data_IF_407902218655
#
_entry.id   IF_407902218655
#
_cell.length_a   1.000
_cell.length_b   1.000
_cell.length_c   1.000
_cell.angle_alpha   90.00
_cell.angle_beta   90.00
_cell.angle_gamma   90.00
#
_symmetry.space_group_name_H-M   'P 1'
#
loop_
_entity.id
_entity.type
_entity.pdbx_description
1 polymer ?
#
# COMPACT_ATOMS: atom_id res chain seq x y z
N UNK A 1 17.75 17.54 -21.47
CA UNK A 1 17.24 16.73 -20.50
C UNK A 1 18.74 15.63 -20.52
N UNK A 2 18.89 15.16 -19.70
CA UNK A 2 20.01 14.31 -19.69
C UNK A 2 20.29 13.74 -18.56
N UNK A 3 21.52 12.35 -19.03
CA UNK A 3 21.10 10.85 -18.22
C UNK A 3 22.35 10.50 -17.11
N UNK A 4 21.96 10.08 -16.10
CA UNK A 4 22.62 9.55 -15.32
C UNK A 4 24.15 8.92 -16.09
N UNK A 5 25.40 9.19 -15.57
CA UNK A 5 26.53 8.03 -16.15
C UNK A 5 26.26 6.85 -15.55
N UNK A 6 26.81 5.68 -16.09
CA UNK A 6 26.85 4.30 -15.23
C UNK A 6 27.20 4.20 -14.28
N UNK A 7 26.88 3.23 -13.33
CA UNK A 7 26.68 3.36 -12.03
C UNK A 7 27.97 2.78 -11.56
N UNK A 8 28.86 2.24 -12.05
CA UNK A 8 30.22 1.32 -11.98
C UNK A 8 31.28 2.71 -12.32
N UNK A 9 30.65 3.71 -12.94
CA UNK A 9 31.98 5.20 -12.70
C UNK A 9 31.51 5.97 -11.69
N UNK A 10 30.41 5.86 -10.95
CA UNK A 10 30.13 7.21 -10.02
C UNK A 10 31.24 6.60 -8.73
N UNK A 11 32.18 5.74 -8.69
CA UNK A 11 33.06 6.13 -7.72
C UNK A 11 32.68 6.43 -6.51
N UNK A 12 31.61 6.09 -5.78
CA UNK A 12 30.99 6.64 -4.85
C UNK A 12 29.58 7.13 -4.97
N UNK A 13 28.85 7.62 -4.28
CA UNK A 13 27.63 8.13 -4.12
C UNK A 13 27.51 9.02 -4.85
N UNK A 14 26.51 9.06 -5.92
CA UNK A 14 26.56 10.44 -6.93
C UNK A 14 25.69 11.23 -5.91
N UNK A 15 25.95 12.50 -5.58
CA UNK A 15 25.15 13.77 -5.32
C UNK A 15 24.20 14.61 -6.09
N UNK A 16 25.10 14.71 -7.20
CA UNK A 16 24.44 15.59 -8.31
C UNK A 16 25.05 16.20 -9.40
N UNK A 17 24.63 16.79 -10.25
CA UNK A 17 25.32 17.07 -11.30
C UNK A 17 25.69 19.12 -11.51
N UNK A 18 26.82 19.18 -11.97
CA UNK A 18 26.83 20.70 -12.75
C UNK A 18 26.62 21.12 -14.05
N UNK A 19 25.78 22.00 -14.40
CA UNK A 19 25.23 22.01 -15.35
C UNK A 19 25.87 23.75 -16.06
N UNK A 20 26.68 23.47 -16.55
CA UNK A 20 27.82 24.75 -17.47
C UNK A 20 27.29 24.92 -18.22
N UNK A 21 26.98 26.46 -18.68
CA UNK A 21 26.30 26.84 -20.07
C UNK A 21 27.36 28.68 -20.12
N UNK A 22 28.20 28.59 -21.30
CA UNK A 22 28.64 29.86 -21.80
C UNK A 22 28.46 30.73 -23.36
N UNK A 23 28.32 31.56 -23.93
CA UNK A 23 28.00 31.80 -25.27
C UNK A 23 29.39 31.05 -26.11
N UNK A 24 29.00 30.51 -26.94
CA UNK A 24 30.22 29.64 -28.04
C UNK A 24 31.25 30.35 -28.42
N UNK A 25 32.47 29.63 -28.15
CA UNK A 25 33.40 30.43 -28.68
C UNK A 25 34.21 31.48 -27.62
N UNK A 26 33.41 31.56 -26.37
CA UNK A 26 34.02 32.22 -25.55
C UNK A 26 34.92 32.17 -24.68
N UNK A 27 36.23 33.12 -24.62
CA UNK A 27 37.20 32.13 -23.41
C UNK A 27 36.80 32.20 -22.21
N UNK A 28 35.31 33.47 -21.84
CA UNK A 28 34.88 32.50 -20.52
C UNK A 28 34.57 31.48 -19.87
N UNK A 29 34.87 31.04 -18.87
CA UNK A 29 34.59 29.70 -17.98
C UNK A 29 33.35 29.34 -18.07
N UNK A 30 32.42 28.36 -18.16
CA UNK A 30 31.17 28.02 -18.20
C UNK A 30 30.95 28.37 -16.67
N UNK A 31 29.19 28.98 -16.84
CA UNK A 31 28.87 29.40 -15.49
C UNK A 31 27.95 28.49 -15.15
N UNK A 32 28.22 27.03 -14.52
CA UNK A 32 28.07 26.30 -13.70
C UNK A 32 26.49 26.56 -12.96
N UNK A 33 25.70 25.44 -12.59
CA UNK A 33 23.85 25.41 -11.70
C UNK A 33 24.37 24.24 -11.57
N UNK A 34 24.14 24.13 -9.99
CA UNK A 34 24.10 22.54 -9.55
C UNK A 34 22.85 22.13 -9.38
N UNK A 35 22.88 21.11 -9.32
CA UNK A 35 21.41 20.05 -9.71
C UNK A 35 21.35 18.67 -9.11
N UNK A 36 20.72 18.36 -7.87
CA UNK A 36 21.13 17.73 -7.30
C UNK A 36 20.38 16.17 -7.58
N UNK A 37 21.03 15.13 -7.10
CA UNK A 37 20.68 13.97 -7.92
C UNK A 37 19.47 13.65 -6.70
N UNK A 38 17.87 13.32 -7.90
CA UNK A 38 17.11 12.52 -7.26
C UNK A 38 17.05 10.81 -7.69
N UNK A 39 15.95 10.49 -7.52
CA UNK A 39 15.94 9.03 -7.95
C UNK A 39 15.60 8.45 -8.99
N UNK A 40 15.30 9.76 -9.63
CA UNK A 40 15.29 9.76 -11.29
C UNK A 40 16.80 9.36 -12.47
N UNK A 41 16.84 8.54 -13.02
CA UNK A 41 17.75 8.41 -14.00
C UNK A 41 17.34 9.45 -15.60
N UNK A 42 16.10 10.20 -15.08
CA UNK A 42 15.96 11.14 -16.21
C UNK A 42 15.81 12.11 -15.92
N UNK A 43 16.81 13.59 -15.94
CA UNK A 43 17.07 14.53 -15.18
C UNK A 43 17.07 15.73 -16.48
N UNK A 44 16.21 16.76 -15.78
CA UNK A 44 16.03 18.03 -16.71
C UNK A 44 16.48 19.10 -15.69
N UNK A 45 16.87 20.10 -16.47
CA UNK A 45 17.39 21.64 -16.02
C UNK A 45 16.83 22.89 -17.19
N UNK A 46 16.44 24.07 -16.50
CA UNK A 46 16.17 24.69 -16.95
C UNK A 46 17.17 26.02 -17.04
N UNK A 47 18.05 26.58 -18.26
CA UNK A 47 18.80 27.10 -18.02
C UNK A 47 18.07 28.72 -18.32
N UNK A 48 18.06 29.93 -18.16
CA UNK A 48 17.54 31.33 -18.18
C UNK A 48 18.09 31.92 -18.12
N UNK A 49 17.46 33.71 -18.42
CA UNK A 49 18.49 34.62 -18.58
C UNK A 49 19.36 34.50 -19.97
N UNK A 50 19.07 33.94 -20.51
CA UNK A 50 19.86 33.63 -21.99
C UNK A 50 19.93 34.81 -22.57
N UNK A 51 20.45 35.47 -24.05
CA UNK A 51 20.86 36.26 -24.58
C UNK A 51 19.70 35.58 -25.79
N UNK A 52 18.88 36.22 -26.90
CA UNK A 52 18.39 35.67 -27.79
C UNK A 52 19.31 35.66 -29.05
N UNK A 53 19.14 34.92 -30.13
CA UNK A 53 19.41 34.80 -31.16
C UNK A 53 21.18 34.16 -30.67
N UNK A 54 21.71 33.38 -30.08
CA UNK A 54 23.19 33.44 -29.57
C UNK A 54 23.22 31.97 -29.44
N UNK A 55 24.37 31.37 -29.91
CA UNK A 55 24.97 30.13 -29.44
C UNK A 55 25.34 30.02 -28.18
N UNK A 56 25.03 28.79 -27.53
CA UNK A 56 25.75 28.47 -26.03
C UNK A 56 26.59 27.07 -26.52
N UNK A 57 27.25 26.76 -25.42
CA UNK A 57 27.88 26.02 -25.50
C UNK A 57 27.46 25.20 -23.84
N UNK A 58 27.29 23.84 -24.16
CA UNK A 58 26.74 23.55 -22.83
C UNK A 58 26.91 22.02 -22.45
N UNK A 59 27.26 22.03 -21.35
CA UNK A 59 28.51 20.61 -20.57
C UNK A 59 27.54 20.27 -19.12
N UNK A 60 27.43 19.00 -18.77
CA UNK A 60 27.48 18.32 -17.81
C UNK A 60 28.21 18.14 -16.98
N UNK A 61 28.37 18.00 -15.78
CA UNK A 61 29.56 16.39 -14.70
C UNK A 61 29.24 16.47 -13.40
N UNK A 62 29.12 14.66 -13.39
CA UNK A 62 28.39 14.52 -12.19
C UNK A 62 29.47 14.72 -11.01
N UNK A 63 29.07 14.75 -9.88
CA UNK A 63 29.66 15.00 -8.48
C UNK A 63 29.44 14.27 -7.74
N UNK A 64 30.26 13.49 -6.63
CA UNK A 64 30.36 12.56 -5.15
C UNK A 64 30.48 13.57 -4.14
N UNK A 65 30.80 12.87 -3.12
CA UNK A 65 31.60 13.52 -1.93
C UNK A 65 33.15 13.90 -2.04
N UNK A 66 33.79 13.24 -2.78
CA UNK A 66 35.33 13.33 -3.12
C UNK A 66 35.12 14.28 -4.34
N UNK A 67 34.13 14.87 -5.04
CA UNK A 67 34.56 15.96 -6.13
C UNK A 67 33.59 15.72 -6.88
N UNK A 68 33.83 16.37 -8.32
CA UNK A 68 33.22 16.18 -9.56
C UNK A 68 33.65 15.37 -10.42
N UNK A 69 33.52 15.00 -11.17
CA UNK A 69 34.00 13.67 -12.61
C UNK A 69 33.82 14.85 -14.27
N UNK A 70 34.79 14.43 -14.86
CA UNK A 70 34.82 14.88 -16.29
C UNK A 70 33.52 15.57 -16.43
N UNK A 71 33.81 16.22 -17.31
CA UNK A 71 32.73 17.08 -18.52
C UNK A 71 32.32 16.18 -19.66
N UNK A 72 30.93 16.49 -19.21
CA UNK A 72 30.31 15.61 -20.55
C UNK A 72 30.45 16.27 -22.01
N UNK A 73 30.25 15.54 -23.30
CA UNK A 73 30.73 16.45 -25.08
C UNK A 73 29.81 17.47 -24.44
N UNK A 74 30.88 18.61 -24.94
CA UNK A 74 29.91 20.12 -25.08
C UNK A 74 28.92 19.81 -25.94
N UNK A 75 27.64 20.50 -25.64
CA UNK A 75 25.94 20.49 -26.49
C UNK A 75 26.10 21.98 -26.86
N UNK A 76 26.20 21.97 -28.44
CA UNK A 76 25.79 23.37 -29.12
C UNK A 76 24.43 23.68 -29.30
N UNK A 77 23.70 24.71 -28.84
CA UNK A 77 22.48 25.35 -28.62
C UNK A 77 22.46 26.93 -29.04
N UNK A 78 21.71 27.02 -29.84
CA UNK A 78 20.59 28.47 -30.09
C UNK A 78 19.45 28.99 -29.85
N UNK A 79 19.62 29.85 -28.92
CA UNK A 79 18.45 30.46 -28.42
C UNK A 79 17.31 31.30 -29.58
N UNK A 80 15.93 30.77 -29.82
CA UNK A 80 15.52 31.93 -30.88
C UNK A 80 15.88 33.09 -30.81
N UNK A 81 15.70 33.87 -31.81
CA UNK A 81 15.29 35.08 -32.23
C UNK A 81 13.69 36.09 -31.77
N UNK A 82 13.03 34.69 -32.08
CA UNK A 82 11.65 35.22 -31.90
C UNK A 82 11.69 35.61 -30.59
N UNK A 83 10.19 36.47 -30.40
CA UNK A 83 9.95 36.40 -29.15
C UNK A 83 9.25 35.06 -28.55
N UNK A 84 8.79 34.62 -27.50
CA UNK A 84 8.21 33.42 -27.15
C UNK A 84 6.41 33.76 -27.20
N UNK A 85 5.86 33.02 -27.50
CA UNK A 85 4.39 33.41 -27.13
C UNK A 85 4.08 33.45 -25.65
N UNK A 86 3.45 34.50 -25.31
CA UNK A 86 2.33 34.70 -24.36
C UNK A 86 2.48 33.13 -23.59
N UNK A 87 2.37 32.93 -22.24
CA UNK A 87 2.12 31.91 -21.81
C UNK A 87 0.97 31.43 -21.16
N UNK A 88 0.25 30.48 -21.51
CA UNK A 88 -0.56 29.85 -20.70
C UNK A 88 -1.03 30.01 -19.25
N UNK A 89 -2.49 30.57 -19.06
CA UNK A 89 -2.70 30.85 -17.60
C UNK A 89 -2.93 29.40 -17.24
N UNK A 90 -2.18 28.60 -16.57
CA UNK A 90 -2.45 27.76 -15.16
C UNK A 90 -2.96 27.53 -14.26
N UNK A 91 -4.34 27.03 -14.05
CA UNK A 91 -4.71 26.58 -12.43
C UNK A 91 -5.03 25.04 -11.75
N UNK A 92 -5.02 25.26 -10.98
CA UNK A 92 -5.63 23.26 -10.53
C UNK A 92 -7.61 24.02 -9.94
N UNK A 93 -7.86 22.49 -10.60
CA UNK A 93 -9.43 22.86 -10.28
C UNK A 93 -9.42 21.93 -9.09
N UNK A 94 -8.78 20.70 -9.40
CA UNK A 94 -9.60 19.28 -7.89
C UNK A 94 -8.24 19.12 -7.86
N UNK A 95 -7.96 18.01 -6.60
CA UNK A 95 -6.49 17.44 -6.02
C UNK A 95 -7.56 15.81 -5.33
N UNK A 96 -6.95 15.13 -4.91
CA UNK A 96 -7.13 13.89 -4.61
C UNK A 96 -5.97 13.20 -4.18
N UNK A 97 -5.90 12.48 -3.10
CA UNK A 97 -4.72 11.28 -2.91
C UNK A 97 -3.40 11.42 -4.07
N UNK A 98 -4.20 11.02 -5.13
CA UNK A 98 -2.50 10.05 -6.49
C UNK A 98 -3.31 11.13 -7.71
N UNK A 99 -3.70 11.71 -6.99
CA UNK A 99 -3.97 12.89 -8.83
C UNK A 99 -4.19 14.67 -8.68
N UNK A 100 -4.56 15.62 -9.73
CA UNK A 100 -4.87 16.43 -9.81
C UNK A 100 -5.43 16.69 -10.95
N UNK A 101 -6.29 17.95 -10.98
CA UNK A 101 -7.04 17.92 -12.27
C UNK A 101 -6.33 19.49 -12.92
N UNK A 102 -5.58 19.25 -13.53
CA UNK A 102 -5.15 20.90 -14.24
C UNK A 102 -5.85 21.57 -15.48
N UNK A 103 -5.92 22.53 -15.58
CA UNK A 103 -7.01 23.26 -16.67
C UNK A 103 -6.33 24.72 -16.91
N UNK A 104 -6.20 24.99 -18.10
CA UNK A 104 -5.35 26.07 -18.81
C UNK A 104 -5.88 26.66 -19.88
N UNK A 105 -5.76 28.05 -19.65
CA UNK A 105 -6.83 29.26 -20.84
C UNK A 105 -5.30 30.24 -21.70
N UNK A 106 -5.80 30.10 -22.40
CA UNK A 106 -4.49 31.24 -23.44
C UNK A 106 -4.78 32.85 -23.11
N UNK A 107 -3.69 33.57 -23.35
CA UNK A 107 -4.65 34.86 -23.71
C UNK A 107 -5.24 34.96 -24.93
N UNK A 108 -6.57 35.95 -24.83
CA UNK A 108 -7.13 36.18 -25.71
C UNK A 108 -6.47 36.52 -27.38
N UNK A 109 -5.55 37.47 -27.22
CA UNK A 109 -4.88 37.92 -28.25
C UNK A 109 -3.96 36.72 -29.32
N UNK A 110 -4.32 35.49 -28.36
CA UNK A 110 -3.22 34.62 -29.72
C UNK A 110 -4.62 33.93 -30.60
N UNK A 111 -4.23 33.59 -31.69
CA UNK A 111 -5.36 32.78 -32.83
C UNK A 111 -5.50 31.70 -32.17
N UNK A 112 -6.99 31.06 -32.19
CA UNK A 112 -7.54 29.81 -31.71
C UNK A 112 -6.85 28.96 -32.56
N UNK A 113 -5.98 27.51 -32.05
CA UNK A 113 -5.02 26.85 -32.29
C UNK A 113 -3.80 27.10 -32.90
N UNK A 114 -3.12 28.05 -32.49
CA UNK A 114 -1.51 28.60 -32.17
C UNK A 114 -0.35 27.28 -32.13
N UNK A 115 -1.12 26.73 -30.97
CA UNK A 115 -0.43 25.54 -30.61
C UNK A 115 -0.90 23.98 -30.98
N UNK A 116 0.49 23.37 -31.09
CA UNK A 116 0.70 22.05 -31.80
C UNK A 116 0.71 21.03 -30.87
N UNK A 117 1.01 21.61 -29.42
CA UNK A 117 0.80 20.47 -28.19
C UNK A 117 1.06 20.94 -26.68
N UNK A 118 1.14 20.67 -25.45
CA UNK A 118 1.70 21.55 -24.30
C UNK A 118 2.63 20.05 -23.27
N UNK A 119 3.13 20.51 -23.04
CA UNK A 119 3.97 19.98 -22.11
C UNK A 119 4.06 20.77 -20.30
N UNK A 120 3.32 19.34 -19.89
CA UNK A 120 2.98 19.76 -18.11
C UNK A 120 4.52 18.97 -17.31
N UNK A 121 4.98 20.44 -16.92
CA UNK A 121 6.18 19.93 -15.73
C UNK A 121 5.46 19.81 -14.19
N UNK A 122 6.32 18.72 -13.46
CA UNK A 122 5.89 18.66 -12.16
C UNK A 122 6.55 18.59 -11.62
N UNK A 123 7.37 18.46 -9.62
CA UNK A 123 8.13 17.69 -9.24
C UNK A 123 7.51 17.49 -7.73
N UNK A 124 8.06 16.70 -7.06
CA UNK A 124 7.62 16.86 -5.60
C UNK A 124 8.60 17.27 -4.95
N UNK A 125 8.15 18.59 -3.93
CA UNK A 125 8.66 19.76 -3.54
C UNK A 125 9.48 20.77 -4.20
N UNK A 126 10.49 21.15 -3.45
CA UNK A 126 11.47 22.11 -3.98
C UNK A 126 12.12 21.75 -5.00
N UNK A 127 13.10 20.74 -4.26
CA UNK A 127 14.14 19.88 -4.27
C UNK A 127 14.08 18.57 -4.91
N UNK A 128 12.49 17.99 -5.55
CA UNK A 128 12.18 16.71 -6.79
C UNK A 128 12.95 17.39 -8.05
N UNK A 129 13.12 15.82 -8.76
CA UNK A 129 13.35 16.43 -9.97
C UNK A 129 12.48 16.66 -10.45
N UNK A 130 12.32 17.49 -12.14
CA UNK A 130 11.27 17.72 -12.63
C UNK A 130 11.08 16.32 -13.47
N UNK A 131 9.56 15.99 -13.83
CA UNK A 131 9.00 14.99 -14.56
C UNK A 131 7.99 16.15 -15.64
N UNK A 132 7.78 15.30 -16.96
CA UNK A 132 6.94 15.75 -17.85
C UNK A 132 6.13 15.06 -18.59
N UNK A 133 5.08 15.77 -18.67
CA UNK A 133 4.11 14.79 -19.79
C UNK A 133 3.87 15.58 -21.32
N UNK A 134 3.66 14.80 -22.12
CA UNK A 134 2.86 15.71 -23.60
C UNK A 134 1.69 15.47 -23.12
N UNK A 135 0.84 16.23 -23.58
CA UNK A 135 -0.83 16.91 -23.59
C UNK A 135 -1.01 17.47 -24.69
N UNK A 136 -1.94 16.71 -26.11
CA UNK A 136 -2.59 17.18 -27.03
C UNK A 136 -3.11 18.75 -27.61
N UNK A 137 -2.60 19.69 -27.98
CA UNK A 137 -3.22 20.96 -28.45
C UNK A 137 -5.34 21.11 -28.32
N UNK A 138 -5.46 20.05 -28.61
CA UNK A 138 -7.12 19.80 -28.45
C UNK A 138 -7.49 20.19 -27.09
N UNK A 139 -6.83 19.55 -25.87
CA UNK A 139 -7.10 19.41 -24.68
C UNK A 139 -6.94 20.61 -23.73
N UNK A 140 -7.57 21.34 -23.17
CA UNK A 140 -7.57 22.53 -22.15
C UNK A 140 -7.44 22.17 -20.61
N UNK A 141 -7.53 20.79 -20.76
CA UNK A 141 -7.35 20.04 -19.30
C UNK A 141 -6.75 18.88 -18.98
N UNK A 142 -5.95 18.78 -18.40
CA UNK A 142 -5.02 17.24 -17.75
C UNK A 142 -5.03 16.91 -16.58
N UNK A 143 -5.54 15.34 -16.45
CA UNK A 143 -5.49 14.47 -14.92
C UNK A 143 -4.07 14.36 -15.32
N UNK A 144 -3.45 14.97 -14.09
CA UNK A 144 -2.05 14.44 -13.68
C UNK A 144 -2.24 13.28 -12.84
N UNK A 145 -1.70 12.03 -12.75
CA UNK A 145 -1.88 10.94 -12.14
C UNK A 145 -0.67 10.45 -11.38
N UNK A 146 -0.62 9.37 -10.49
CA UNK A 146 0.48 8.33 -10.25
C UNK A 146 1.25 9.53 -9.34
N UNK A 147 0.15 10.24 -7.95
CA UNK A 147 0.95 11.13 -7.52
C UNK A 147 1.41 10.71 -6.05
N UNK A 148 2.61 10.58 -5.27
CA UNK A 148 2.28 10.29 -3.71
C UNK A 148 1.54 11.76 -2.65
N UNK A 149 0.46 10.70 -2.19
CA UNK A 149 -0.55 11.22 -1.41
C UNK A 149 0.02 11.79 -0.20
N UNK A 150 -0.48 12.65 0.47
CA UNK A 150 -0.07 13.70 1.62
C UNK A 150 1.06 14.80 0.73
N UNK A 151 1.45 14.67 -0.76
CA UNK A 151 2.64 15.14 -0.66
C UNK A 151 2.25 16.92 -1.70
N UNK A 152 3.59 17.36 -1.48
CA UNK A 152 3.45 18.98 -2.13
C UNK A 152 4.05 18.91 -3.66
N UNK A 153 3.60 19.28 -4.19
CA UNK A 153 3.90 19.20 -5.71
C UNK A 153 4.20 20.60 -6.09
N UNK A 154 5.28 20.75 -6.91
CA UNK A 154 4.60 22.38 -8.27
C UNK A 154 4.82 21.68 -9.47
N UNK A 155 4.21 22.40 -10.02
CA UNK A 155 3.76 22.06 -11.11
C UNK A 155 3.63 23.48 -12.59
N UNK A 156 3.83 23.81 -13.57
CA UNK A 156 4.11 24.67 -14.44
C UNK A 156 3.47 23.79 -16.04
N UNK A 157 3.29 24.74 -16.83
CA UNK A 157 3.23 24.42 -18.21
C UNK A 157 3.11 25.39 -19.16
N UNK A 158 4.11 24.37 -20.25
CA UNK A 158 4.70 25.01 -20.92
C UNK A 158 3.35 24.68 -23.08
N UNK A 159 3.76 25.79 -23.44
CA UNK A 159 2.94 25.82 -24.72
C UNK A 159 3.72 25.44 -26.27
N UNK A 160 3.37 24.58 -27.22
CA UNK A 160 4.25 24.42 -28.06
C UNK A 160 3.68 24.90 -29.77
N UNK A 161 4.41 25.45 -30.54
CA UNK A 161 3.42 25.88 -31.95
C UNK A 161 4.68 25.44 -33.02
N UNK A 162 4.18 26.14 -34.47
CA UNK A 162 5.36 25.87 -35.09
C UNK A 162 6.27 26.60 -35.28
N UNK A 163 5.99 27.83 -34.65
CA UNK A 163 6.64 28.91 -34.62
C UNK A 163 7.96 28.70 -33.51
N UNK A 164 7.74 28.12 -32.47
CA UNK A 164 8.30 28.39 -31.49
C UNK A 164 7.56 27.81 -29.80
N UNK A 165 8.42 27.74 -28.57
CA UNK A 165 7.42 27.69 -27.39
C UNK A 165 7.42 28.74 -26.95
N UNK A 166 6.29 28.53 -26.48
CA UNK A 166 5.95 29.81 -25.42
C UNK A 166 6.63 30.04 -23.80
N UNK A 167 6.64 31.05 -23.52
CA UNK A 167 7.14 31.30 -21.80
C UNK A 167 6.60 29.97 -20.67
N UNK A 168 7.28 29.64 -19.43
CA UNK A 168 6.43 28.76 -18.96
C UNK A 168 5.46 29.55 -18.23
N UNK A 169 4.26 29.16 -17.76
CA UNK A 169 3.05 29.27 -16.56
C UNK A 169 3.49 29.46 -15.87
N UNK A 170 3.13 30.58 -14.53
CA UNK A 170 3.15 30.56 -13.54
C UNK A 170 3.21 29.32 -12.82
N UNK A 171 4.07 28.56 -11.94
CA UNK A 171 4.48 27.80 -11.45
C UNK A 171 3.60 27.78 -9.89
N UNK A 172 2.27 26.48 -9.85
CA UNK A 172 1.23 26.51 -9.39
C UNK A 172 2.36 25.64 -8.20
N UNK A 173 1.66 25.44 -6.70
CA UNK A 173 1.85 24.98 -5.98
C UNK A 173 0.73 24.21 -5.13
N UNK A 174 0.49 22.52 -5.14
CA UNK A 174 -0.27 21.44 -4.98
C UNK A 174 -0.13 20.93 -3.76
N UNK A 175 -1.07 20.77 -3.13
CA UNK A 175 -0.82 19.19 -2.01
C UNK A 175 -1.72 18.10 -2.52
N UNK A 176 -1.36 17.23 -2.34
CA UNK A 176 -2.23 15.53 -2.76
C UNK A 176 -2.63 15.50 -1.65
N UNK A 177 -4.46 14.75 -1.61
CA UNK A 177 -4.69 14.70 0.28
C UNK A 177 -4.07 13.50 0.96
N UNK A 178 -4.05 13.49 2.16
CA UNK A 178 -3.72 12.72 2.70
C UNK A 178 -4.34 11.36 2.90
N UNK A 179 -4.12 9.98 2.35
CA UNK A 179 -4.85 8.81 2.30
C UNK A 179 -4.79 8.61 4.00
N UNK A 180 -6.32 8.63 4.30
CA UNK A 180 -6.51 8.08 5.48
C UNK A 180 -6.15 6.51 6.11
N UNK A 181 -4.91 6.64 6.90
CA UNK A 181 -4.65 4.77 6.99
C UNK A 181 -5.80 4.38 7.66
N UNK A 182 -6.79 3.69 6.99
CA UNK A 182 -7.72 2.84 7.86
C UNK A 182 -6.64 2.31 8.88
N UNK A 183 -7.02 2.32 10.34
CA UNK A 183 -5.92 0.93 10.81
C UNK A 183 -6.38 -0.47 9.95
N UNK A 184 -5.64 -0.85 9.63
CA UNK A 184 -5.34 -2.11 9.02
C UNK A 184 -5.33 -3.11 10.06
N UNK A 185 -6.61 -3.24 10.84
CA UNK A 185 -6.69 -3.94 12.12
C UNK A 185 -6.80 -5.45 11.17
N UNK A 186 -5.48 -6.01 11.09
CA UNK A 186 -5.49 -7.27 10.58
C UNK A 186 -6.42 -8.22 11.31
N UNK A 187 -7.29 -8.54 10.78
CA UNK A 187 -8.42 -9.36 11.00
C UNK A 187 -8.07 -10.70 11.92
N UNK A 188 -7.24 -10.28 13.21
CA UNK A 188 -6.32 -11.09 14.02
C UNK A 188 -7.55 -12.48 14.26
N UNK A 189 -7.67 -13.65 13.66
CA UNK A 189 -8.60 -14.18 14.13
C UNK A 189 -9.12 -14.63 15.51
N UNK A 190 -10.26 -14.18 15.46
CA UNK A 190 -10.94 -14.72 16.80
C UNK A 190 -9.74 -15.35 18.13
N UNK A 191 -8.73 -14.82 18.59
CA UNK A 191 -8.36 -15.73 20.00
C UNK A 191 -8.43 -15.19 21.11
N UNK A 192 -9.95 -15.69 21.41
CA UNK A 192 -10.61 -14.61 22.75
C UNK A 192 -9.62 -14.97 23.65
N UNK A 193 -8.70 -14.05 24.59
CA UNK A 193 -8.11 -13.97 25.20
C UNK A 193 -8.10 -14.78 26.30
N UNK A 194 -7.40 -15.77 26.61
CA UNK A 194 -7.27 -17.00 27.66
C UNK A 194 -8.01 -16.68 28.91
N UNK A 195 -8.26 -15.16 29.33
CA UNK A 195 -8.68 -15.07 30.64
C UNK A 195 -10.45 -14.79 30.58
N UNK A 196 -11.10 -14.51 29.42
CA UNK A 196 -11.86 -14.48 29.21
C UNK A 196 -12.91 -15.89 29.01
N UNK A 197 -11.99 -17.41 28.88
CA UNK A 197 -12.07 -18.48 28.43
C UNK A 197 -12.11 -19.10 29.56
N UNK A 198 -10.94 -18.67 30.85
CA UNK A 198 -11.38 -19.27 32.41
C UNK A 198 -12.38 -18.61 32.92
N UNK A 199 -12.95 -17.57 32.85
CA UNK A 199 -14.01 -17.01 33.72
C UNK A 199 -15.26 -17.59 33.46
N UNK A 200 -15.43 -18.43 32.16
CA UNK A 200 -17.00 -18.99 32.38
C UNK A 200 -16.46 -20.44 32.12
N UNK A 201 -15.30 -21.48 32.30
CA UNK A 201 -14.87 -22.41 32.37
C UNK A 201 -14.70 -22.86 33.70
N UNK A 202 -14.66 -22.09 34.84
CA UNK A 202 -14.69 -22.09 36.17
C UNK A 202 -15.92 -22.15 36.85
N UNK A 203 -16.91 -21.24 36.51
CA UNK A 203 -18.60 -21.54 36.89
C UNK A 203 -19.00 -22.49 36.80
N UNK A 204 -18.88 -22.99 35.55
CA UNK A 204 -19.43 -24.05 34.87
C UNK A 204 -18.91 -25.44 35.25
N UNK A 205 -17.68 -25.60 35.76
CA UNK A 205 -17.24 -26.94 36.04
C UNK A 205 -17.21 -26.50 37.69
N UNK A 206 -17.68 -25.69 38.32
CA UNK A 206 -17.74 -25.67 39.77
C UNK A 206 -19.52 -26.50 39.96
N UNK A 207 -19.85 -25.89 38.90
CA UNK A 207 -21.56 -26.13 38.53
C UNK A 207 -21.65 -27.15 38.50
N UNK A 208 -21.40 -28.37 37.29
CA UNK A 208 -21.20 -29.41 37.80
C UNK A 208 -21.01 -30.76 38.47
N UNK A 209 -19.97 -30.13 39.54
CA UNK A 209 -19.21 -30.42 40.30
C UNK A 209 -20.53 -30.42 41.16
N UNK A 210 -20.82 -29.62 41.78
CA UNK A 210 -21.79 -29.44 42.82
C UNK A 210 -23.34 -30.10 42.77
N UNK A 211 -23.61 -30.45 41.22
CA UNK A 211 -24.72 -31.17 40.40
C UNK A 211 -24.36 -32.28 40.39
N UNK A 212 -23.34 -32.71 40.67
CA UNK A 212 -22.82 -34.73 41.07
C UNK A 212 -23.07 -34.74 42.61
N UNK A 213 -22.41 -33.83 43.18
CA UNK A 213 -22.08 -34.25 44.71
C UNK A 213 -23.91 -34.22 44.92
N UNK A 214 -24.88 -33.49 44.64
CA UNK A 214 -25.99 -33.40 44.83
C UNK A 214 -26.81 -34.74 44.71
N UNK A 215 -26.67 -35.61 43.31
CA UNK A 215 -26.80 -36.51 42.82
C UNK A 215 -26.56 -37.65 43.80
N UNK A 216 -25.56 -37.47 43.88
CA UNK A 216 -24.84 -38.66 44.52
C UNK A 216 -25.25 -38.51 46.33
N UNK A 217 -25.57 -37.82 46.92
CA UNK A 217 -26.33 -37.39 48.10
C UNK A 217 -27.82 -37.92 48.24
N UNK A 218 -28.36 -37.26 47.27
CA UNK A 218 -29.67 -38.07 46.48
C UNK A 218 -29.95 -39.36 46.43
N UNK A 219 -28.63 -40.43 45.93
CA UNK A 219 -28.99 -41.68 45.19
C UNK A 219 -28.31 -42.06 46.89
N UNK A 220 -27.97 -41.68 48.07
CA UNK A 220 -27.44 -42.28 49.07
C UNK A 220 -28.30 -42.25 49.88
N UNK A 221 -29.11 -41.16 49.63
CA UNK A 221 -30.35 -41.00 50.49
C UNK A 221 -31.62 -41.67 50.55
N UNK A 222 -31.35 -42.36 48.92
CA UNK A 222 -32.36 -43.06 48.51
C UNK A 222 -31.80 -44.63 49.08
N UNK A 223 -31.21 -44.50 48.51
CA UNK A 223 -30.36 -46.43 49.18
C UNK A 223 -30.28 -46.54 50.69
N UNK A 224 -30.41 -45.17 51.45
CA UNK A 224 -30.70 -45.65 52.74
C UNK A 224 -31.78 -45.78 53.29
N UNK A 225 -33.04 -45.25 52.34
CA UNK A 225 -34.34 -44.99 52.65
C UNK A 225 -34.60 -46.47 52.56
N UNK A 226 -34.30 -47.14 51.02
CA UNK A 226 -34.72 -48.55 50.67
C UNK A 226 -34.12 -49.63 51.83
N UNK A 227 -32.73 -49.18 51.91
CA UNK A 227 -32.00 -49.93 53.17
C UNK A 227 -33.04 -50.28 54.69
N UNK A 228 -33.69 -48.96 55.01
CA UNK A 228 -34.81 -48.53 56.27
C UNK A 228 -36.15 -49.37 55.89
N UNK A 229 -36.60 -49.25 54.99
CA UNK A 229 -37.80 -49.95 54.29
C UNK A 229 -37.99 -51.48 54.20
N UNK A 230 -36.31 -52.00 54.18
CA UNK A 230 -36.18 -53.10 54.01
C UNK A 230 -36.01 -54.37 55.38
N UNK A 231 -34.99 -53.09 56.73
CA UNK A 231 -35.05 -53.84 57.70
C UNK A 231 -36.42 -53.65 58.55
N UNK A 232 -37.31 -52.51 58.11
CA UNK A 232 -38.54 -52.66 58.65
C UNK A 232 -39.61 -53.31 58.48
N UNK A 233 -39.86 -53.88 57.04
CA UNK A 233 -39.93 -55.34 56.24
C UNK A 233 -39.61 -56.54 57.09
N UNK A 234 -38.84 -56.53 56.90
CA UNK A 234 -37.71 -57.75 57.86
C UNK A 234 -38.45 -58.04 59.43
N UNK A 235 -38.59 -57.11 60.30
CA UNK A 235 -38.82 -56.58 61.45
C UNK A 235 -40.62 -57.81 61.25
N UNK A 236 -41.25 -57.54 60.28
CA UNK A 236 -42.60 -57.49 60.43
C UNK A 236 -42.99 -58.63 59.30
N UNK A 237 -41.75 -59.54 59.46
CA UNK A 237 -42.30 -61.45 58.93
C UNK A 237 -42.87 -62.23 59.83
N UNK A 238 -44.18 -62.87 59.78
CA UNK A 238 -44.39 -63.72 60.45
C UNK A 238 -43.50 -65.05 60.71
N UNK A 239 -42.50 -65.53 61.32
CA UNK A 239 -42.00 -67.02 61.32
C UNK A 239 -43.35 -68.18 60.83
N UNK A 240 -42.58 -68.69 59.31
CA UNK A 240 -43.10 -70.15 58.95
C UNK A 240 -41.94 -70.68 58.96
N UNK A 241 -42.61 -72.37 59.41
CA UNK A 241 -41.36 -73.66 59.70
C UNK A 241 -41.44 -73.92 58.32
N UNK A 242 -40.35 -74.93 58.34
CA UNK A 242 -39.59 -75.56 56.91
C UNK A 242 -40.30 -76.84 56.45
N UNK A 243 -40.84 -77.50 55.41
CA UNK A 243 -40.96 -78.84 54.98
C UNK A 243 -40.31 -78.72 53.59
N UNK A 244 -39.42 -80.03 53.92
CA UNK A 244 -38.39 -80.64 52.77
C UNK A 244 -38.86 -80.48 51.53
N UNK A 245 -37.84 -81.19 50.51
CA UNK A 245 -37.20 -81.67 49.58
C UNK A 245 -37.77 -82.04 48.25
N UNK A 246 -37.18 -82.44 47.24
CA UNK A 246 -36.47 -82.02 46.21
C UNK A 246 -36.69 -82.08 44.88
N UNK A 247 -35.97 -81.60 43.71
CA UNK A 247 -35.63 -82.55 42.67
C UNK A 247 -36.30 -81.79 41.37
N UNK A 248 -35.02 -81.39 40.36
CA UNK A 248 -34.39 -82.20 39.30
C UNK A 248 -34.96 -81.15 38.07
N UNK A 249 -34.15 -81.07 36.90
CA UNK A 249 -33.92 -80.83 35.45
C UNK A 249 -34.50 -79.91 34.94
N UNK A 250 -34.15 -79.23 33.25
CA UNK A 250 -33.13 -79.65 32.89
C UNK A 250 -33.26 -78.51 31.57
N UNK A 251 -31.85 -78.37 30.82
CA UNK A 251 -31.94 -77.41 29.48
C UNK A 251 -33.22 -76.44 28.88
N UNK A 252 -32.86 -75.27 28.01
CA UNK A 252 -32.38 -74.99 26.80
C UNK A 252 -32.00 -73.81 26.58
N UNK A 253 -31.22 -73.28 25.78
CA UNK A 253 -30.76 -72.20 24.79
C UNK A 253 -30.63 -72.46 23.44
N UNK A 254 -31.25 -71.69 22.37
CA UNK A 254 -29.99 -71.08 21.52
C UNK A 254 -30.43 -69.96 20.97
N UNK A 255 -29.19 -68.94 20.05
CA UNK A 255 -28.94 -68.63 19.38
C UNK A 255 -29.32 -67.49 18.47
N UNK A 256 -28.73 -66.76 17.87
CA UNK A 256 -28.34 -65.96 16.36
C UNK A 256 -28.99 -64.79 16.37
N UNK A 257 -28.49 -63.04 15.64
CA UNK A 257 -27.90 -63.19 14.51
C UNK A 257 -27.28 -61.61 14.37
N UNK A 258 -26.39 -61.46 14.07
CA UNK A 258 -26.20 -59.99 12.72
C UNK A 258 -26.47 -58.38 13.40
N UNK A 259 -26.01 -57.73 12.84
CA UNK A 259 -25.00 -56.90 11.45
C UNK A 259 -24.03 -56.06 11.45
N UNK A 260 -22.89 -56.47 10.46
CA UNK A 260 -22.13 -55.47 10.61
C UNK A 260 -22.21 -54.07 9.63
N UNK A 261 -22.01 -52.77 9.77
CA UNK A 261 -21.32 -51.43 8.88
C UNK A 261 -20.06 -51.60 8.56
N UNK A 262 -19.23 -51.32 7.87
CA UNK A 262 -17.95 -50.61 7.00
C UNK A 262 -18.42 -49.28 6.68
N UNK A 263 -17.15 -48.30 7.12
CA UNK A 263 -16.81 -46.93 6.77
C UNK A 263 -15.49 -46.79 6.17
N UNK A 264 -15.59 -46.13 4.95
CA UNK A 264 -14.92 -45.83 4.14
C UNK A 264 -14.48 -44.34 3.97
N UNK A 265 -12.68 -44.37 4.54
CA UNK A 265 -11.95 -43.40 4.40
C UNK A 265 -11.01 -43.15 3.06
N UNK A 266 -11.14 -41.64 2.64
CA UNK A 266 -10.68 -41.04 1.48
C UNK A 266 -9.41 -40.13 2.31
N UNK A 267 -8.37 -40.17 1.50
CA UNK A 267 -7.92 -39.33 1.41
C UNK A 267 -7.14 -38.72 -0.02
N UNK A 268 -7.25 -37.19 -0.21
CA UNK A 268 -7.16 -36.36 -1.50
C UNK A 268 -5.17 -36.60 -1.38
N UNK A 269 -4.67 -36.34 -2.68
CA UNK A 269 -3.19 -35.98 -2.73
C UNK A 269 -3.67 -35.15 -3.76
N UNK A 270 -2.98 -34.13 -3.56
CA UNK A 270 -2.85 -32.84 -4.99
C UNK A 270 -1.34 -33.09 -5.24
N UNK A 271 -0.66 -32.58 -6.34
CA UNK A 271 0.94 -32.18 -6.48
C UNK A 271 0.03 -30.98 -7.95
#
# INVERSE_FOLDING_TARGET
MFQAPPREHWNGRLLGYYVGHKRHQSMEPFAFHTVTAGRSTHLDHRLTRLQKATRYSVVVKAFNSVGSGPESHELLVETSDKDSLKPPHLYVSETSDTAALLEWEHPRDLPENVFTHYMVYYRPGSEGSWHSVHVPSKDKRFKLTSLESGTKYQVYLTAYSESGVSDPSDTLTLLTEGKAMAPSIASVGGDTPYFLKLHFIIPVAASIVIIVIVIVVAWVWVKKAQFRDEREAARDQPKMMPMMCPGIYLLHAPKCRRRRKKVKKSQQVAM
#
